data_IF_003963574609
#
_entry.id   IF_003963574609
#
_cell.length_a   1.000
_cell.length_b   1.000
_cell.length_c   1.000
_cell.angle_alpha   90.00
_cell.angle_beta   90.00
_cell.angle_gamma   90.00
#
_symmetry.space_group_name_H-M   'P 1'
#
loop_
_entity.id
_entity.type
_entity.pdbx_description
1 polymer ?
#
# COMPACT_ATOMS: atom_id res chain seq x y z
N UNK A 1 -7.56 16.09 -3.26
CA UNK A 1 -6.76 16.73 -1.86
C UNK A 1 -8.20 16.19 -0.97
N UNK A 2 -9.55 16.20 -1.65
CA UNK A 2 -10.37 15.44 -0.60
C UNK A 2 -10.06 13.51 -0.28
N UNK A 3 -9.60 13.09 -1.57
CA UNK A 3 -8.98 11.72 -1.13
C UNK A 3 -7.93 11.06 -0.41
N UNK A 4 -6.78 11.94 -0.55
CA UNK A 4 -6.23 12.17 0.48
C UNK A 4 -6.10 12.61 1.83
N UNK A 5 -7.10 13.50 2.06
CA UNK A 5 -7.77 14.10 3.73
C UNK A 5 -8.27 12.70 3.65
N UNK A 6 -8.91 12.06 3.29
CA UNK A 6 -9.79 10.27 3.61
C UNK A 6 -8.74 9.13 4.48
N UNK A 7 -7.18 9.53 3.19
CA UNK A 7 -6.94 8.48 3.01
C UNK A 7 -5.25 8.81 4.59
N UNK A 8 -5.56 9.75 4.72
CA UNK A 8 -4.81 10.82 6.12
C UNK A 8 -5.61 10.45 7.70
N UNK A 9 -7.15 10.71 7.56
CA UNK A 9 -7.83 10.48 8.66
C UNK A 9 -7.82 9.04 8.74
N UNK A 10 -7.64 7.89 7.83
CA UNK A 10 -7.93 6.41 8.52
C UNK A 10 -6.31 5.91 9.12
N UNK A 11 -5.11 6.89 8.27
CA UNK A 11 -4.24 6.30 8.58
C UNK A 11 -3.91 6.69 10.22
N UNK A 12 -4.64 7.91 10.41
CA UNK A 12 -4.19 8.70 12.04
C UNK A 12 -5.17 7.63 13.17
N UNK A 13 -6.53 7.42 12.11
CA UNK A 13 -7.39 6.29 13.36
C UNK A 13 -6.91 4.85 13.50
N UNK A 14 -5.85 4.06 12.36
CA UNK A 14 -5.28 3.19 12.73
C UNK A 14 -4.06 3.23 13.58
N UNK A 15 -3.44 4.75 13.42
CA UNK A 15 -2.22 4.69 14.72
C UNK A 15 -3.15 5.20 16.12
N UNK A 16 -4.53 5.67 15.94
CA UNK A 16 -5.13 5.56 17.47
C UNK A 16 -5.37 3.91 17.67
N UNK A 17 -5.78 3.56 16.89
CA UNK A 17 -6.16 1.60 17.34
C UNK A 17 -4.96 0.98 17.67
N UNK A 18 -3.49 1.08 17.03
CA UNK A 18 -2.53 0.59 17.66
C UNK A 18 -2.10 1.13 18.95
N UNK A 19 -1.89 2.47 19.37
CA UNK A 19 -1.52 3.50 20.42
C UNK A 19 -2.56 2.56 21.44
N UNK A 20 -3.74 2.03 21.33
CA UNK A 20 -4.42 1.71 22.14
C UNK A 20 -4.16 0.37 22.15
N UNK A 21 -3.79 -0.67 21.33
CA UNK A 21 -3.27 -1.85 21.33
C UNK A 21 -1.66 -1.84 21.93
N UNK A 22 -1.20 -0.81 21.57
CA UNK A 22 0.66 -1.34 22.17
C UNK A 22 0.56 -1.11 23.67
N UNK A 23 -0.68 -0.19 24.33
CA UNK A 23 -0.26 0.45 26.16
C UNK A 23 -1.86 -0.69 26.68
N UNK A 24 -2.23 -1.50 25.47
CA UNK A 24 -3.23 -2.58 26.08
C UNK A 24 -2.90 -3.77 25.52
N UNK A 25 -2.64 -4.73 25.40
CA UNK A 25 -1.88 -5.67 24.34
C UNK A 25 -3.08 -7.03 24.86
N UNK A 26 -4.35 -6.73 24.21
CA UNK A 26 -5.29 -7.71 24.43
C UNK A 26 -5.56 -7.88 23.20
N UNK A 27 -6.59 -9.57 22.92
CA UNK A 27 -7.41 -9.73 21.77
C UNK A 27 -7.92 -8.62 20.62
N UNK A 28 -8.79 -8.25 21.99
CA UNK A 28 -9.79 -7.07 21.28
C UNK A 28 -9.06 -5.64 20.88
N UNK A 29 -7.92 -5.66 21.45
CA UNK A 29 -7.52 -3.91 20.79
C UNK A 29 -6.54 -4.93 19.52
N UNK A 30 -5.18 -5.81 19.79
CA UNK A 30 -5.43 -6.27 17.93
C UNK A 30 -6.25 -6.58 17.13
N UNK A 31 -7.77 -7.30 17.38
CA UNK A 31 -8.47 -7.16 16.41
C UNK A 31 -9.43 -6.04 15.94
N UNK A 32 -9.06 -4.76 16.73
CA UNK A 32 -9.55 -3.88 16.90
C UNK A 32 -8.28 -3.06 15.96
N UNK A 33 -6.65 -3.10 16.24
CA UNK A 33 -5.83 -2.65 15.08
C UNK A 33 -6.24 -3.28 13.67
N UNK A 34 -6.19 -4.58 13.82
CA UNK A 34 -6.37 -5.49 12.19
C UNK A 34 -7.29 -4.40 11.45
N UNK A 35 -8.70 -4.26 12.03
CA UNK A 35 -9.80 -3.48 11.82
C UNK A 35 -9.49 -2.79 11.12
N UNK A 36 -8.88 -1.85 11.65
CA UNK A 36 -8.08 0.09 11.11
C UNK A 36 -7.07 -0.48 10.22
N UNK A 37 -6.67 -1.14 10.45
CA UNK A 37 -5.33 -1.12 9.16
C UNK A 37 -6.23 -1.27 7.64
N UNK A 38 -7.05 -2.38 7.84
CA UNK A 38 -8.37 -2.21 6.72
C UNK A 38 -9.05 -1.56 6.05
N UNK A 39 -9.58 -1.07 7.23
CA UNK A 39 -10.42 0.41 6.87
C UNK A 39 -9.59 1.23 6.34
N UNK A 40 -8.36 1.32 6.55
CA UNK A 40 -7.02 2.57 5.99
C UNK A 40 -6.72 1.86 4.70
N UNK A 41 -6.45 0.80 4.05
CA UNK A 41 -6.23 0.26 2.79
C UNK A 41 -7.42 0.51 2.00
N UNK A 42 -8.68 0.84 2.48
CA UNK A 42 -10.09 1.27 1.69
C UNK A 42 -9.63 2.38 1.01
N UNK A 43 -9.65 3.60 1.88
CA UNK A 43 -9.51 4.91 1.63
C UNK A 43 -7.90 4.93 1.18
N UNK A 44 -6.90 4.25 1.03
CA UNK A 44 -5.56 4.74 1.21
C UNK A 44 -5.31 3.99 -0.77
N UNK A 45 -5.71 3.41 -0.91
CA UNK A 45 -5.85 2.07 -2.14
C UNK A 45 -6.83 2.77 -3.09
N UNK A 46 -7.77 3.87 -3.32
CA UNK A 46 -8.11 4.62 -4.17
C UNK A 46 -7.26 5.78 -4.42
N UNK A 47 -6.03 6.27 -3.69
CA UNK A 47 -5.17 7.03 -4.08
C UNK A 47 -4.03 6.90 -4.69
N UNK A 48 -3.39 5.85 -4.75
CA UNK A 48 -2.92 4.98 -5.53
C UNK A 48 -2.47 5.52 -7.12
N UNK A 49 -3.72 5.42 -7.50
CA UNK A 49 -4.27 5.76 -8.82
C UNK A 49 -3.23 7.65 -9.55
N UNK A 50 -3.10 8.09 -8.68
CA UNK A 50 -1.94 9.52 -8.65
C UNK A 50 -0.70 9.01 -8.41
N UNK A 51 -0.01 8.04 -8.44
CA UNK A 51 0.96 7.02 -8.75
C UNK A 51 1.48 7.26 -10.13
N UNK A 52 3.27 7.52 -10.60
CA UNK A 52 3.65 7.22 -11.75
C UNK A 52 3.11 8.46 -13.08
N UNK A 53 2.73 9.73 -12.04
CA UNK A 53 2.22 10.99 -12.32
C UNK A 53 3.47 11.87 -12.05
N UNK A 54 4.07 11.86 -11.49
CA UNK A 54 5.61 12.72 -11.43
C UNK A 54 5.46 13.59 -10.68
N UNK A 55 4.51 12.89 -9.93
CA UNK A 55 3.31 13.97 -8.34
C UNK A 55 3.98 13.54 -7.16
N UNK A 56 3.28 14.23 -5.69
CA UNK A 56 4.29 14.79 -4.63
C UNK A 56 4.66 12.95 -4.00
N UNK A 57 4.08 12.11 -4.40
CA UNK A 57 4.01 10.89 -3.76
C UNK A 57 5.19 10.19 -4.55
N UNK A 58 5.34 10.13 -5.46
CA UNK A 58 6.68 9.57 -6.53
C UNK A 58 7.45 10.04 -7.43
N UNK A 59 7.44 11.53 -7.35
CA UNK A 59 8.26 12.17 -8.49
C UNK A 59 9.99 11.70 -8.18
N UNK A 60 10.24 11.62 -9.35
CA UNK A 60 12.11 10.77 -9.15
C UNK A 60 12.84 11.88 -9.55
N UNK A 61 12.70 13.50 -9.31
CA UNK A 61 13.89 14.11 -9.44
C UNK A 61 13.11 15.49 -9.47
N UNK A 62 13.74 16.60 -9.31
CA UNK A 62 13.43 18.24 -9.19
C UNK A 62 12.60 18.53 -8.21
N UNK A 63 12.05 19.84 -8.02
CA UNK A 63 11.77 20.50 -6.67
C UNK A 63 10.28 19.83 -6.40
N UNK A 64 9.83 18.86 -7.15
CA UNK A 64 9.02 18.24 -6.35
C UNK A 64 9.12 16.99 -5.38
N UNK A 65 10.08 16.24 -5.67
CA UNK A 65 11.06 15.29 -5.35
C UNK A 65 11.70 16.36 -3.99
N UNK A 66 12.81 16.58 -4.46
CA UNK A 66 13.19 17.78 -3.38
C UNK A 66 12.14 17.91 -2.14
N UNK A 67 10.74 18.62 -2.52
CA UNK A 67 10.18 19.41 -1.63
C UNK A 67 9.35 17.89 -0.36
N UNK A 68 8.95 17.19 -1.25
CA UNK A 68 7.88 15.89 -0.71
C UNK A 68 8.33 14.63 -0.86
N UNK A 69 9.11 14.60 -1.18
CA UNK A 69 10.73 13.14 -0.67
C UNK A 69 9.94 12.18 -1.57
N UNK A 70 9.73 11.89 -2.50
CA UNK A 70 8.93 10.26 -3.32
C UNK A 70 8.85 9.22 -2.48
N UNK A 71 7.64 9.29 -1.26
CA UNK A 71 7.82 8.78 -0.23
C UNK A 71 6.12 7.37 -0.87
N UNK A 72 6.56 6.98 -1.75
CA UNK A 72 5.67 5.85 -2.05
C UNK A 72 6.56 4.49 -1.37
N UNK A 73 7.74 4.79 -1.92
CA UNK A 73 7.90 3.16 -1.55
C UNK A 73 8.28 2.90 0.38
N UNK A 74 8.09 4.39 1.07
CA UNK A 74 7.96 4.47 2.30
C UNK A 74 6.67 4.17 2.92
N UNK A 75 5.83 4.54 2.05
CA UNK A 75 4.22 4.26 2.28
C UNK A 75 3.79 2.71 1.71
N UNK A 76 4.18 2.41 0.89
CA UNK A 76 3.70 1.13 0.21
C UNK A 76 4.39 0.43 -0.45
N UNK A 77 5.64 0.17 -0.52
CA UNK A 77 6.33 -0.58 -1.07
C UNK A 77 5.77 -1.83 -0.74
N UNK A 78 6.35 -2.90 -1.88
CA UNK A 78 6.13 -4.21 -1.92
C UNK A 78 7.01 -5.11 -3.19
N UNK A 79 7.42 -6.15 -3.00
CA UNK A 79 7.65 -7.15 -2.00
C UNK A 79 8.02 -6.59 -0.60
N UNK A 80 7.78 -7.34 0.00
CA UNK A 80 8.00 -7.58 1.50
C UNK A 80 8.91 -8.86 2.02
N UNK A 81 10.21 -8.65 2.44
CA UNK A 81 11.03 -9.63 3.17
C UNK A 81 10.52 -9.92 4.61
N UNK A 82 9.61 -10.89 4.92
CA UNK A 82 9.05 -10.89 6.52
C UNK A 82 10.41 -11.04 7.51
N UNK A 83 11.89 -11.78 7.09
CA UNK A 83 12.82 -11.97 7.78
C UNK A 83 13.42 -11.23 7.91
N UNK A 84 13.78 -9.69 7.40
CA UNK A 84 13.98 -8.78 8.17
C UNK A 84 13.09 -8.23 8.89
N UNK A 85 11.90 -7.91 9.21
CA UNK A 85 11.17 -7.48 10.41
C UNK A 85 10.71 -8.05 11.74
N UNK A 86 10.34 -9.58 10.95
CA UNK A 86 10.60 -10.39 12.55
C UNK A 86 10.60 -11.91 11.94
N UNK A 87 10.63 -12.90 13.12
CA UNK A 87 10.78 -14.36 12.92
C UNK A 87 9.26 -14.77 11.47
N UNK A 88 9.86 -15.59 10.80
CA UNK A 88 8.89 -16.30 10.35
C UNK A 88 8.75 -18.36 10.56
N UNK A 89 8.48 -18.94 10.37
CA UNK A 89 8.48 -20.35 10.61
C UNK A 89 9.00 -20.50 9.18
N UNK A 90 10.27 -21.53 9.45
CA UNK A 90 11.05 -22.29 8.10
C UNK A 90 10.25 -23.65 7.74
N UNK A 91 10.54 -23.88 6.73
CA UNK A 91 10.11 -25.61 6.16
C UNK A 91 10.23 -26.61 7.28
N UNK A 92 11.12 -25.89 8.55
CA UNK A 92 11.34 -27.61 9.22
C UNK A 92 10.68 -27.29 10.75
N UNK A 93 9.69 -26.19 10.13
CA UNK A 93 8.80 -25.85 11.60
C UNK A 93 9.20 -24.90 12.98
N UNK A 94 10.58 -23.84 12.73
CA UNK A 94 11.02 -23.22 12.94
C UNK A 94 11.09 -21.78 12.89
N UNK A 95 10.87 -21.14 14.05
CA UNK A 95 11.51 -20.08 14.31
C UNK A 95 12.65 -19.01 13.54
N UNK A 96 12.85 -18.24 12.64
CA UNK A 96 13.75 -17.70 12.04
C UNK A 96 14.24 -16.35 12.90
N UNK A 97 15.61 -16.39 12.56
CA UNK A 97 16.48 -14.86 13.84
C UNK A 97 17.02 -14.11 12.67
N UNK A 98 17.72 -12.94 13.56
CA UNK A 98 18.76 -12.10 12.54
C UNK A 98 17.92 -10.93 11.93
N UNK A 99 16.69 -10.66 12.44
CA UNK A 99 15.88 -9.83 12.20
C UNK A 99 15.93 -8.31 12.98
N UNK A 100 15.38 -7.45 12.21
CA UNK A 100 15.07 -6.03 13.45
C UNK A 100 14.57 -6.27 14.69
N UNK A 101 13.52 -7.27 14.66
CA UNK A 101 12.86 -7.55 16.24
C UNK A 101 14.12 -8.20 17.34
N UNK A 102 14.83 -8.86 16.78
CA UNK A 102 15.88 -9.48 17.28
C UNK A 102 16.92 -9.13 17.78
N UNK A 103 17.27 -7.98 16.88
CA UNK A 103 18.58 -7.65 16.67
C UNK A 103 18.62 -6.12 18.02
N UNK A 104 19.62 -6.36 18.49
CA UNK A 104 20.34 -5.25 19.75
C UNK A 104 21.45 -4.62 19.24
N UNK A 105 22.14 -3.28 18.59
CA UNK A 105 22.53 -3.13 17.87
C UNK A 105 22.42 -2.87 16.24
N UNK A 106 24.20 -2.94 15.92
CA UNK A 106 23.54 -2.52 14.23
C UNK A 106 23.17 -4.01 13.44
N UNK A 107 22.42 -3.60 12.76
CA UNK A 107 21.92 -4.47 11.76
C UNK A 107 22.18 -4.43 9.78
N UNK A 108 22.38 -5.07 9.24
CA UNK A 108 22.38 -4.84 8.37
C UNK A 108 21.12 -6.03 7.09
N UNK A 109 20.75 -4.76 6.47
CA UNK A 109 19.63 -5.96 5.62
C UNK A 109 20.42 -6.94 4.18
N UNK A 110 21.26 -6.90 4.16
CA UNK A 110 21.50 -7.39 3.12
C UNK A 110 21.46 -7.23 2.07
N UNK A 111 22.15 -7.21 1.00
CA UNK A 111 21.55 -6.77 -0.60
C UNK A 111 23.01 -6.14 -0.90
N UNK A 112 23.32 -6.12 -2.76
CA UNK A 112 24.19 -5.01 -3.19
C UNK A 112 24.59 -3.33 -2.15
N UNK A 113 25.04 -3.21 -1.80
CA UNK A 113 25.58 -1.39 -1.51
C UNK A 113 24.63 -1.83 -0.09
N UNK A 114 24.38 -2.64 0.50
CA UNK A 114 23.50 -2.20 1.84
C UNK A 114 24.33 -1.49 3.16
N UNK A 115 24.05 -1.10 3.77
CA UNK A 115 24.05 -0.24 5.00
C UNK A 115 23.75 -0.68 6.36
N UNK A 116 24.76 -1.12 7.00
CA UNK A 116 24.62 -1.65 8.25
C UNK A 116 24.07 -0.11 8.89
N UNK A 117 23.04 -0.31 9.68
CA UNK A 117 21.82 0.66 10.81
C UNK A 117 21.77 0.52 11.71
N UNK A 118 22.42 1.28 13.01
CA UNK A 118 21.84 1.14 14.88
C UNK A 118 20.02 0.96 14.43
N UNK A 119 20.10 -0.30 15.47
CA UNK A 119 18.22 -0.29 15.90
C UNK A 119 18.31 -1.30 17.08
N UNK A 120 19.49 -0.43 17.84
CA UNK A 120 19.40 -0.58 19.38
C UNK A 120 18.27 -0.04 19.89
N UNK A 121 17.58 1.40 19.67
CA UNK A 121 15.87 1.35 19.34
C UNK A 121 15.32 1.62 18.59
N UNK A 122 14.28 1.26 18.16
CA UNK A 122 13.52 1.78 16.66
C UNK A 122 12.92 3.06 16.81
N UNK A 123 13.71 3.57 15.84
CA UNK A 123 13.23 5.12 15.39
C UNK A 123 12.47 5.24 14.13
N UNK A 124 11.94 6.08 13.63
CA UNK A 124 11.43 6.76 12.23
C UNK A 124 12.82 6.80 11.58
N UNK A 125 13.84 7.17 12.35
CA UNK A 125 15.02 7.33 10.95
C UNK A 125 15.33 6.22 10.82
N UNK A 126 15.71 5.05 11.73
CA UNK A 126 16.31 3.82 11.50
C UNK A 126 15.35 3.20 10.62
N UNK A 127 14.44 3.48 10.76
CA UNK A 127 13.43 2.38 9.81
C UNK A 127 13.31 2.86 8.51
N UNK A 128 13.44 4.29 8.23
CA UNK A 128 13.53 4.92 7.14
C UNK A 128 14.70 4.84 6.61
N UNK A 129 15.97 4.61 6.91
CA UNK A 129 17.30 4.23 6.92
C UNK A 129 16.96 2.87 5.88
N UNK A 130 16.53 1.71 6.84
CA UNK A 130 16.05 0.56 6.74
C UNK A 130 15.67 0.24 5.06
N UNK A 131 14.69 1.02 4.84
CA UNK A 131 13.72 0.54 4.02
C UNK A 131 14.47 0.99 2.62
N UNK A 132 14.02 -0.39 1.58
CA UNK A 132 14.98 -0.72 0.28
C UNK A 132 16.39 -0.42 0.70
N UNK A 133 17.20 -0.65 1.67
CA UNK A 133 18.28 -0.43 1.88
C UNK A 133 18.77 -2.15 0.99
N UNK A 134 20.10 -1.86 0.76
CA UNK A 134 20.29 -2.87 -0.20
C UNK A 134 19.16 -3.67 -1.19
N UNK A 135 18.01 -3.47 -1.51
CA UNK A 135 17.44 -4.26 -2.05
C UNK A 135 15.84 -3.73 -1.79
N UNK A 136 14.81 -3.84 -2.90
CA UNK A 136 13.30 -3.23 -2.77
C UNK A 136 12.77 -4.14 -2.05
N UNK A 137 13.15 -5.42 -1.48
CA UNK A 137 12.01 -6.14 -0.86
C UNK A 137 12.25 -6.18 0.43
N UNK A 138 13.66 -5.27 0.98
CA UNK A 138 14.28 -4.62 2.20
C UNK A 138 13.52 -3.63 2.59
N UNK A 139 12.03 -4.17 2.85
CA UNK A 139 10.84 -2.56 3.10
C UNK A 139 10.99 -2.94 4.42
N UNK A 140 11.06 -1.84 5.42
CA UNK A 140 10.60 -1.99 7.20
C UNK A 140 9.75 -1.01 6.89
N UNK A 141 9.15 0.18 6.50
CA UNK A 141 8.06 0.93 6.81
C UNK A 141 6.77 1.06 5.89
N UNK A 142 5.61 1.57 6.38
CA UNK A 142 4.14 1.73 5.43
C UNK A 142 3.46 0.38 5.77
N UNK A 143 2.48 0.42 4.77
CA UNK A 143 1.29 -0.65 5.07
C UNK A 143 1.54 -2.23 5.23
N UNK A 144 2.70 -2.16 4.59
CA UNK A 144 2.84 -3.85 4.28
C UNK A 144 3.60 -4.04 5.63
N UNK A 145 4.60 -3.40 6.16
CA UNK A 145 5.02 -3.80 6.78
C UNK A 145 4.20 -3.51 8.96
N UNK A 146 3.73 -2.73 8.42
CA UNK A 146 2.61 -2.96 10.01
C UNK A 146 1.41 -4.04 9.64
N UNK A 147 1.09 -4.62 8.56
CA UNK A 147 0.58 -5.68 8.03
C UNK A 147 1.15 -6.63 8.20
N UNK A 148 2.61 -7.06 7.95
CA UNK A 148 2.90 -7.89 8.56
C UNK A 148 3.38 -8.28 10.42
N UNK A 149 3.59 -6.79 10.31
CA UNK A 149 3.60 -6.80 12.06
C UNK A 149 2.03 -7.13 12.87
N UNK A 150 1.28 -7.37 11.87
CA UNK A 150 -0.48 -7.13 12.85
C UNK A 150 -0.73 -9.24 12.89
N UNK A 151 -0.17 -9.33 11.44
CA UNK A 151 -0.51 -10.87 10.93
C UNK A 151 -0.07 -11.31 11.21
N UNK A 152 1.34 -11.02 11.04
CA UNK A 152 2.10 -12.58 11.22
C UNK A 152 2.65 -12.94 9.27
N UNK A 153 3.05 -14.23 9.45
CA UNK A 153 3.25 -14.89 8.21
C UNK A 153 1.72 -15.15 7.99
N UNK A 154 1.52 -15.62 6.34
CA UNK A 154 0.61 -15.90 5.68
C UNK A 154 0.26 -17.80 6.07
N UNK A 155 -0.59 -18.25 7.13
CA UNK A 155 -0.35 -19.94 7.23
C UNK A 155 -0.46 -20.69 6.32
N UNK A 156 -0.94 -20.01 4.91
CA UNK A 156 -1.54 -21.30 3.89
C UNK A 156 -0.29 -21.45 3.08
N UNK A 157 0.90 -20.53 3.00
CA UNK A 157 2.28 -20.23 2.39
C UNK A 157 2.80 -21.72 2.05
N UNK A 158 2.59 -22.89 3.18
CA UNK A 158 3.37 -24.05 2.90
C UNK A 158 2.35 -24.83 2.58
N UNK A 159 1.22 -24.43 2.57
CA UNK A 159 0.08 -25.56 2.16
C UNK A 159 -0.36 -24.88 0.67
N UNK A 160 -0.06 -23.91 -0.04
CA UNK A 160 -0.07 -23.57 -1.05
C UNK A 160 0.29 -23.96 -2.31
N UNK A 161 1.88 -24.50 -2.34
CA UNK A 161 2.86 -25.77 -3.08
C UNK A 161 2.46 -26.85 -2.67
N UNK A 162 1.96 -27.35 -1.39
CA UNK A 162 1.62 -28.90 -0.88
C UNK A 162 -0.02 -29.14 -1.34
N UNK A 163 -0.74 -28.60 -1.85
CA UNK A 163 -2.15 -28.52 -2.42
C UNK A 163 -3.04 -28.89 -0.99
N UNK A 164 -2.87 -28.49 -0.09
CA UNK A 164 -3.03 -28.55 1.13
C UNK A 164 -3.79 -27.12 2.14
N UNK A 165 -4.18 -26.23 1.11
CA UNK A 165 -4.38 -24.76 0.91
C UNK A 165 -5.98 -24.95 1.23
N UNK A 166 -6.99 -24.37 2.71
CA UNK A 166 -8.08 -24.46 2.55
C UNK A 166 -8.79 -23.48 1.58
N UNK A 167 -9.88 -24.01 0.87
CA UNK A 167 -10.64 -23.34 0.19
C UNK A 167 -12.24 -22.50 0.74
N UNK A 168 -11.43 -22.07 2.03
CA UNK A 168 -12.68 -21.44 2.80
C UNK A 168 -12.44 -20.22 2.11
N UNK A 169 -12.91 -19.06 2.90
CA UNK A 169 -13.00 -17.63 2.42
C UNK A 169 -12.15 -17.04 3.33
N UNK A 170 -11.27 -16.08 3.10
CA UNK A 170 -10.30 -15.45 3.48
C UNK A 170 -9.52 -16.02 5.07
N UNK A 171 -8.30 -16.66 4.64
CA UNK A 171 -7.27 -17.21 5.68
C UNK A 171 -6.15 -16.54 5.81
N UNK A 172 -6.48 -15.71 6.63
CA UNK A 172 -5.14 -14.44 6.79
C UNK A 172 -4.48 -14.93 7.98
N UNK A 173 -3.53 -14.44 7.94
CA UNK A 173 -2.07 -14.96 9.05
C UNK A 173 -2.60 -14.56 10.76
N UNK A 174 -2.10 -15.59 11.36
CA UNK A 174 -2.74 -15.80 12.94
C UNK A 174 -1.44 -15.72 13.73
N UNK A 175 -0.96 -14.77 13.54
CA UNK A 175 0.08 -14.16 14.79
C UNK A 175 -0.58 -14.20 16.36
N UNK A 176 -0.16 -14.70 17.28
CA UNK A 176 -0.47 -14.74 18.35
C UNK A 176 -0.25 -14.09 19.24
N UNK A 177 -1.35 -13.67 20.16
CA UNK A 177 -1.18 -12.33 20.97
C UNK A 177 0.45 -12.83 22.39
N UNK A 178 0.52 -13.62 22.15
CA UNK A 178 1.67 -14.26 23.03
C UNK A 178 2.94 -13.54 22.37
N UNK A 179 3.05 -13.29 21.04
CA UNK A 179 4.18 -12.32 20.39
C UNK A 179 4.25 -10.71 21.05
N UNK A 180 3.17 -10.53 21.23
CA UNK A 180 3.00 -9.12 22.24
C UNK A 180 2.56 -9.03 23.20
N UNK A 181 2.89 -9.95 24.16
CA UNK A 181 2.59 -10.26 25.41
C UNK A 181 3.67 -10.52 26.56
N UNK A 182 4.11 -12.36 26.01
CA UNK A 182 4.76 -13.15 27.16
C UNK A 182 6.16 -13.41 26.07
N UNK A 183 5.94 -12.92 25.03
CA UNK A 183 7.45 -13.09 23.86
C UNK A 183 8.47 -12.14 24.44
N UNK A 184 9.51 -13.10 24.28
CA UNK A 184 11.10 -12.26 24.50
C UNK A 184 11.09 -11.23 24.20
N UNK A 185 10.60 -10.54 22.76
CA UNK A 185 10.53 -9.68 21.92
C UNK A 185 9.67 -8.88 21.53
N UNK A 186 8.46 -9.00 22.87
CA UNK A 186 7.15 -8.46 22.85
C UNK A 186 7.12 -7.16 22.90
N UNK A 187 7.93 -6.55 23.60
CA UNK A 187 7.81 -5.31 23.93
C UNK A 187 8.73 -4.47 22.32
N UNK A 188 9.42 -4.98 21.98
CA UNK A 188 10.24 -4.29 20.57
C UNK A 188 9.22 -4.52 19.56
N UNK A 189 8.37 -5.17 19.69
CA UNK A 189 7.42 -5.72 18.66
C UNK A 189 6.45 -4.77 18.55
N UNK A 190 5.90 -4.46 19.86
CA UNK A 190 5.06 -3.30 19.97
C UNK A 190 5.90 -1.53 19.91
N UNK A 191 7.05 -1.33 19.97
CA UNK A 191 7.74 -0.42 20.00
C UNK A 191 7.41 -0.24 18.32
N UNK A 192 8.26 -1.35 17.42
CA UNK A 192 8.12 -1.14 16.11
C UNK A 192 6.70 -0.82 15.88
N UNK A 193 5.91 -1.55 15.86
CA UNK A 193 4.06 -1.38 15.40
C UNK A 193 4.12 0.11 16.16
N UNK A 194 4.08 0.74 16.55
CA UNK A 194 3.93 1.86 17.13
C UNK A 194 4.70 3.26 15.85
N UNK A 195 6.14 2.92 16.33
CA UNK A 195 6.99 3.70 15.45
C UNK A 195 6.45 3.70 13.61
N UNK A 196 6.98 2.50 13.18
CA UNK A 196 5.89 2.38 11.78
C UNK A 196 4.93 3.04 11.78
N UNK A 197 3.90 3.32 12.43
CA UNK A 197 2.61 3.69 12.18
C UNK A 197 2.38 5.06 12.54
N UNK A 198 3.28 5.40 13.26
CA UNK A 198 3.88 6.93 13.23
C UNK A 198 4.22 7.20 12.09
N UNK A 199 5.29 6.90 11.51
CA UNK A 199 6.03 7.19 10.21
C UNK A 199 5.05 6.86 8.87
N UNK A 200 3.78 6.27 8.91
CA UNK A 200 2.96 6.35 7.68
C UNK A 200 2.24 7.55 8.05
N UNK A 201 1.65 7.80 8.98
CA UNK A 201 0.73 9.36 9.27
C UNK A 201 1.64 10.75 8.92
N UNK A 202 2.93 10.61 9.01
CA UNK A 202 4.07 11.84 8.82
C UNK A 202 3.74 11.81 7.52
N UNK A 203 4.31 10.73 6.75
CA UNK A 203 4.56 10.51 5.29
C UNK A 203 3.19 10.68 4.83
N UNK A 204 2.19 10.23 4.60
CA UNK A 204 0.96 10.99 4.46
C UNK A 204 0.50 12.27 5.02
N UNK A 205 0.74 12.96 5.81
CA UNK A 205 0.42 13.90 5.78
C UNK A 205 1.25 15.03 5.21
N UNK A 206 2.84 14.64 4.87
CA UNK A 206 3.34 15.28 4.10
C UNK A 206 2.89 14.85 2.33
N UNK A 207 2.30 14.17 1.70
CA UNK A 207 1.83 13.85 0.51
C UNK A 207 0.29 14.25 0.43
N UNK A 208 -0.40 14.65 2.09
CA UNK A 208 -1.53 15.26 1.77
C UNK A 208 -1.76 16.79 1.14
N UNK A 209 -0.68 17.28 2.64
CA UNK A 209 -0.33 18.73 2.35
C UNK A 209 0.03 19.41 1.00
N UNK A 210 0.53 18.81 -0.02
CA UNK A 210 1.06 19.29 -1.38
C UNK A 210 -0.32 19.49 -2.18
N UNK A 211 -1.69 18.99 -1.69
CA UNK A 211 -2.92 19.00 -2.63
C UNK A 211 -3.89 20.21 -1.69
N UNK A 212 -2.98 20.91 -0.44
CA UNK A 212 -3.92 21.67 0.42
C UNK A 212 -4.18 23.33 -0.52
N UNK A 213 -5.53 23.91 -0.40
CA UNK A 213 -6.06 25.04 -1.23
C UNK A 213 -5.23 25.95 -0.85
N UNK A 214 -4.73 26.48 0.26
CA UNK A 214 -3.98 27.80 0.34
C UNK A 214 -2.20 27.42 0.42
N UNK A 215 -1.52 27.93 0.54
CA UNK A 215 -0.19 28.12 0.62
C UNK A 215 0.40 28.65 1.67
N UNK A 216 1.10 27.83 2.04
CA UNK A 216 1.46 27.93 3.95
C UNK A 216 3.22 27.28 3.99
N UNK A 217 4.12 27.69 3.78
CA UNK A 217 5.12 26.86 3.40
C UNK A 217 4.93 25.72 2.08
N UNK A 218 5.15 24.76 2.63
CA UNK A 218 5.45 23.73 1.09
C UNK A 218 3.83 23.21 0.99
N UNK A 219 3.07 23.17 1.98
CA UNK A 219 1.73 23.05 1.58
C UNK A 219 1.23 23.52 0.83
N UNK A 220 0.38 22.87 -0.14
CA UNK A 220 -0.49 23.92 -1.28
C UNK A 220 0.31 24.20 -2.49
N UNK A 221 1.79 23.80 -2.17
CA UNK A 221 2.70 24.47 -3.05
C UNK A 221 2.21 23.83 -4.98
N UNK A 222 2.44 22.66 -4.48
CA UNK A 222 1.86 21.26 -5.79
C UNK A 222 0.80 21.84 -6.09
N UNK A 223 -0.33 22.10 -5.79
CA UNK A 223 -1.74 22.23 -6.23
C UNK A 223 -1.79 23.73 -6.44
N UNK A 224 -1.35 24.38 -6.21
CA UNK A 224 -0.80 25.85 -6.71
C UNK A 224 0.11 25.73 -8.15
N UNK A 225 1.09 25.11 -8.10
CA UNK A 225 1.97 25.17 -9.20
C UNK A 225 0.66 24.06 -10.15
N UNK A 226 0.75 23.31 -10.49
CA UNK A 226 -0.46 22.17 -10.95
C UNK A 226 -1.31 23.61 -11.80
N UNK A 227 -1.75 24.22 -11.16
CA UNK A 227 -2.89 25.16 -11.75
C UNK A 227 -2.16 26.78 -12.47
N UNK A 228 -0.92 26.43 -12.70
CA UNK A 228 -0.66 27.51 -12.71
C UNK A 228 -0.58 28.90 -12.13
N UNK A 229 -0.68 28.99 -10.65
CA UNK A 229 -1.06 29.87 -9.88
C UNK A 229 -0.07 30.60 -9.22
N UNK A 230 0.93 30.08 -8.91
CA UNK A 230 2.23 30.48 -8.54
C UNK A 230 2.84 31.64 -9.23
N UNK A 231 2.87 32.79 -8.07
CA UNK A 231 4.04 34.25 -8.61
C UNK A 231 5.02 34.82 -7.67
N UNK A 232 6.04 35.44 -8.25
CA UNK A 232 6.97 36.08 -7.94
C UNK A 232 7.94 35.06 -8.41
N UNK A 233 8.99 34.57 -6.80
CA UNK A 233 10.31 33.74 -6.86
C UNK A 233 9.69 32.39 -7.44
N UNK A 234 8.57 31.63 -6.99
CA UNK A 234 7.79 30.42 -7.42
C UNK A 234 7.50 30.21 -8.59
N UNK A 235 7.30 31.60 -9.36
CA UNK A 235 6.43 31.56 -10.83
C UNK A 235 7.04 30.26 -11.99
N UNK A 236 8.53 29.84 -11.78
CA UNK A 236 9.35 28.72 -12.22
C UNK A 236 8.79 27.37 -12.03
N UNK A 237 7.93 27.10 -11.21
CA UNK A 237 7.35 25.64 -10.36
C UNK A 237 6.07 25.43 -11.12
N UNK A 238 5.36 26.66 -11.76
CA UNK A 238 4.06 26.45 -12.34
C UNK A 238 4.60 25.58 -13.11
N UNK A 239 3.51 24.17 -13.38
CA UNK A 239 3.36 23.25 -14.32
C UNK A 239 3.13 23.56 -15.66
N UNK A 240 3.70 23.22 -16.82
CA UNK A 240 2.83 22.99 -17.97
C UNK A 240 1.60 22.65 -18.26
N UNK A 241 0.91 22.93 -18.17
CA UNK A 241 -0.49 22.61 -18.40
C UNK A 241 -0.62 20.87 -19.44
N UNK A 242 -0.48 21.30 -20.72
CA UNK A 242 -0.64 20.16 -21.43
C UNK A 242 0.69 19.14 -21.33
N UNK A 243 1.95 19.39 -21.17
CA UNK A 243 3.13 18.17 -20.83
C UNK A 243 1.88 17.68 -18.87
N UNK A 244 1.72 18.54 -18.50
CA UNK A 244 1.08 17.46 -17.21
C UNK A 244 -0.07 16.56 -17.54
N UNK A 245 -0.94 17.19 -18.37
CA UNK A 245 -1.69 16.34 -18.72
C UNK A 245 -1.89 15.25 -19.34
N UNK A 246 -0.52 15.67 -20.00
CA UNK A 246 -0.16 14.22 -21.53
C UNK A 246 0.19 13.21 -19.89
N UNK A 247 1.19 13.84 -18.93
CA UNK A 247 2.08 12.48 -17.81
C UNK A 247 0.47 12.06 -17.38
N UNK A 248 -0.71 13.31 -16.65
CA UNK A 248 -1.58 12.22 -15.81
C UNK A 248 -2.01 11.14 -16.62
N UNK A 249 -2.32 11.25 -17.79
CA UNK A 249 -3.24 10.42 -18.81
C UNK A 249 -2.08 8.99 -18.90
N UNK A 250 -1.11 9.60 -19.47
CA UNK A 250 -0.14 8.31 -19.28
C UNK A 250 -0.02 7.51 -17.89
N UNK A 251 0.35 8.07 -16.98
CA UNK A 251 0.59 7.61 -15.94
C UNK A 251 -0.53 6.49 -15.69
N UNK A 252 -1.75 7.40 -15.84
CA UNK A 252 -3.11 6.61 -15.38
C UNK A 252 -3.43 5.12 -16.49
N UNK A 253 -2.94 5.15 -17.83
CA UNK A 253 -2.33 3.86 -18.41
C UNK A 253 -1.56 3.09 -17.70
N UNK A 254 -0.65 3.36 -17.55
CA UNK A 254 0.40 2.79 -16.72
C UNK A 254 -0.03 2.14 -15.71
N UNK A 255 -0.42 2.62 -15.00
CA UNK A 255 -0.90 2.39 -13.71
C UNK A 255 -2.00 1.18 -14.23
N UNK A 256 -3.05 1.54 -15.10
CA UNK A 256 -3.78 -0.31 -14.94
C UNK A 256 -3.08 -1.16 -15.57
N UNK A 257 -2.07 -0.92 -16.28
CA UNK A 257 -1.62 -1.81 -17.41
C UNK A 257 -0.61 -2.42 -16.59
N UNK A 258 0.43 -2.10 -15.76
CA UNK A 258 1.61 -2.29 -14.78
C UNK A 258 1.15 -2.19 -13.79
N UNK A 259 0.72 -1.79 -12.83
CA UNK A 259 0.13 -1.85 -11.14
C UNK A 259 -0.61 -2.65 -11.17
N UNK A 260 -1.73 -2.23 -11.81
CA UNK A 260 -3.42 -3.59 -11.28
C UNK A 260 -3.23 -4.24 -12.19
N UNK A 261 -3.36 -4.25 -13.33
CA UNK A 261 -3.54 -5.65 -14.45
C UNK A 261 -1.73 -6.68 -14.33
N UNK A 262 -0.77 -5.96 -14.34
CA UNK A 262 0.54 -6.80 -14.11
C UNK A 262 0.72 -7.65 -12.73
N UNK A 263 1.43 -6.06 -11.68
CA UNK A 263 2.03 -6.57 -10.60
C UNK A 263 0.68 -7.40 -9.88
N UNK A 264 -0.47 -6.67 -9.23
CA UNK A 264 -1.37 -7.23 -8.59
C UNK A 264 -1.96 -8.72 -8.85
N UNK A 265 -2.43 -8.52 -10.38
CA UNK A 265 -2.98 -10.05 -11.12
C UNK A 265 -2.56 -10.92 -11.64
N UNK A 266 -1.39 -10.46 -12.80
CA UNK A 266 -0.86 -11.44 -13.75
C UNK A 266 0.00 -12.13 -12.98
N UNK A 267 1.26 -11.42 -12.41
CA UNK A 267 2.59 -12.09 -11.53
C UNK A 267 1.87 -12.94 -10.81
N UNK A 268 0.71 -12.36 -9.48
CA UNK A 268 0.45 -13.78 -8.90
C UNK A 268 -0.42 -15.18 -9.76
N UNK A 269 -0.80 -14.88 -10.52
CA UNK A 269 -1.55 -15.77 -11.53
C UNK A 269 -0.31 -16.42 -12.28
N UNK A 270 0.42 -16.07 -12.86
CA UNK A 270 1.23 -16.56 -13.83
C UNK A 270 2.51 -17.48 -13.27
N UNK A 271 2.59 -16.94 -11.87
CA UNK A 271 3.52 -17.56 -11.18
C UNK A 271 2.87 -17.74 -9.62
N UNK A 272 1.80 -18.95 -9.35
CA UNK A 272 0.81 -18.77 -8.02
C UNK A 272 1.76 -19.03 -6.99
N UNK A 273 2.41 -17.72 -6.36
CA UNK A 273 2.71 -17.54 -4.96
C UNK A 273 2.07 -16.49 -4.50
N UNK A 274 2.09 -16.53 -2.54
CA UNK A 274 1.53 -15.87 -2.06
C UNK A 274 2.60 -14.50 -2.06
N UNK A 275 3.89 -14.95 -1.95
CA UNK A 275 4.26 -13.36 -1.90
C UNK A 275 4.77 -12.33 -3.15
N UNK A 276 3.79 -13.17 -4.60
CA UNK A 276 3.91 -12.29 -5.57
C UNK A 276 1.66 -11.72 -5.12
N UNK A 277 1.78 -12.04 -3.85
CA UNK A 277 0.14 -11.28 -3.68
C UNK A 277 0.72 -10.07 -2.87
N UNK A 278 -0.10 -8.71 -2.99
CA UNK A 278 0.23 -7.59 -2.48
C UNK A 278 -0.29 -7.62 -1.26
N UNK A 279 -1.09 -7.69 -0.92
CA UNK A 279 -1.60 -7.72 0.85
C UNK A 279 -2.00 -9.41 1.28
N UNK A 280 -1.27 -9.81 0.71
CA UNK A 280 -1.27 -11.58 1.48
C UNK A 280 -1.35 -11.32 3.16
N UNK A 281 -0.84 -11.33 3.71
CA UNK A 281 -0.79 -11.26 5.32
C UNK A 281 -2.12 -10.87 5.94
N UNK A 282 -3.00 -10.23 5.58
CA UNK A 282 -4.14 -9.82 5.66
C UNK A 282 -5.31 -10.25 4.54
N UNK A 283 -4.60 -11.15 3.85
CA UNK A 283 -5.70 -11.77 2.62
C UNK A 283 -6.33 -10.34 2.15
N UNK A 284 -6.09 -9.24 1.81
CA UNK A 284 -6.64 -8.20 1.39
C UNK A 284 -6.57 -7.77 0.18
N UNK A 285 -5.80 -8.84 -1.14
CA UNK A 285 -5.73 -8.54 -2.17
C UNK A 285 -6.45 -7.93 -2.86
N UNK A 286 -8.01 -8.72 -2.87
CA UNK A 286 -9.70 -8.68 -3.53
C UNK A 286 -9.84 -7.24 -3.58
N UNK A 287 -9.77 -6.15 -2.15
CA UNK A 287 -9.96 -5.12 -1.91
C UNK A 287 -8.84 -4.19 -2.48
N UNK A 288 -7.56 -4.30 -2.89
CA UNK A 288 -6.78 -3.25 -2.98
C UNK A 288 -7.13 -3.66 -4.55
N UNK A 289 -7.49 -4.57 -5.05
CA UNK A 289 -7.80 -4.54 -6.85
C UNK A 289 -9.05 -3.80 -7.25
N UNK A 290 -10.23 -3.84 -6.12
CA UNK A 290 -11.48 -3.42 -5.95
C UNK A 290 -11.04 -1.68 -5.88
N UNK A 291 -10.09 -1.25 -4.79
CA UNK A 291 -9.78 0.28 -4.27
C UNK A 291 -8.98 1.13 -5.49
N UNK A 292 -8.32 -0.02 -6.29
CA UNK A 292 -7.19 0.56 -7.01
C UNK A 292 -7.85 0.97 -8.18
N UNK A 293 -8.66 0.01 -8.91
CA UNK A 293 -9.90 0.48 -9.72
C UNK A 293 -10.65 1.39 -9.69
N UNK A 294 -11.09 1.85 -8.29
CA UNK A 294 -12.50 2.70 -7.97
C UNK A 294 -11.09 4.01 -8.30
N UNK A 295 -10.23 3.96 -7.68
CA UNK A 295 -9.11 5.88 -7.97
C UNK A 295 -8.99 5.67 -9.14
N UNK A 296 -8.57 4.99 -9.96
CA UNK A 296 -9.14 4.92 -11.74
C UNK A 296 -10.02 5.58 -12.40
N UNK A 297 -11.49 4.73 -12.25
CA UNK A 297 -12.54 5.38 -12.20
C UNK A 297 -13.34 6.76 -11.67
N UNK A 298 -12.36 6.72 -10.55
CA UNK A 298 -12.87 8.54 -10.14
C UNK A 298 -12.06 9.48 -11.06
N UNK A 299 -10.85 9.31 -11.10
CA UNK A 299 -9.96 10.37 -11.86
C UNK A 299 -10.99 10.68 -13.80
N UNK A 300 -11.34 9.15 -14.04
CA UNK A 300 -11.46 9.13 -15.78
C UNK A 300 -13.02 10.19 -15.67
N UNK A 301 -13.75 9.51 -14.52
CA UNK A 301 -15.16 10.47 -14.41
C UNK A 301 -15.42 11.93 -13.69
N UNK A 302 -14.17 11.89 -13.09
CA UNK A 302 -14.33 13.29 -12.24
C UNK A 302 -14.97 13.20 -10.97
N UNK A 303 -15.31 12.03 -10.74
CA UNK A 303 -15.74 11.76 -8.97
C UNK A 303 -15.06 11.09 -8.33
N UNK A 304 -15.78 11.18 -6.76
CA UNK A 304 -15.27 10.58 -5.77
C UNK A 304 -15.92 10.92 -4.52
N UNK A 305 -16.59 9.55 -4.14
CA UNK A 305 -17.50 9.56 -2.45
C UNK A 305 -18.94 10.16 -3.12
N UNK A 306 -19.07 9.82 -4.40
CA UNK A 306 -20.62 10.31 -5.31
C UNK A 306 -20.61 11.79 -5.29
N UNK A 307 -19.66 12.46 -5.59
CA UNK A 307 -19.20 14.13 -5.96
C UNK A 307 -18.73 14.19 -7.07
N UNK A 308 -19.09 14.85 -7.84
CA UNK A 308 -18.93 15.36 -8.99
C UNK A 308 -17.94 16.70 -9.20
N UNK A 309 -16.78 16.83 -9.69
CA UNK A 309 -15.81 17.65 -9.72
C UNK A 309 -15.46 18.57 -10.48
N UNK A 310 -16.25 18.71 -11.56
CA UNK A 310 -16.13 19.13 -13.02
C UNK A 310 -16.19 18.18 -13.79
N UNK A 311 -15.95 18.69 -15.41
CA UNK A 311 -15.72 18.07 -16.42
C UNK A 311 -15.10 16.93 -16.44
N UNK A 312 -15.40 15.76 -16.74
CA UNK A 312 -14.40 14.72 -17.22
C UNK A 312 -13.76 14.08 -17.85
N UNK A 313 -12.76 13.51 -18.04
CA UNK A 313 -11.80 13.08 -19.26
C UNK A 313 -13.47 12.67 -19.70
N UNK A 314 -13.93 11.61 -19.49
CA UNK A 314 -14.81 10.84 -20.77
C UNK A 314 -15.99 12.04 -20.99
N UNK A 315 -15.80 13.00 -20.99
CA UNK A 315 -17.20 13.87 -21.34
C UNK A 315 -16.22 15.16 -22.64
N UNK A 316 -14.84 15.04 -22.69
CA UNK A 316 -14.00 15.19 -23.80
C UNK A 316 -13.95 14.46 -24.76
N UNK A 317 -14.25 13.14 -24.64
CA UNK A 317 -14.09 12.28 -25.70
C UNK A 317 -15.74 12.38 -26.75
N UNK A 318 -15.10 11.80 -28.20
CA UNK A 318 -16.34 11.91 -28.95
C UNK A 318 -17.41 10.66 -28.67
N UNK A 319 -18.66 10.19 -29.10
CA UNK A 319 -19.47 9.15 -28.62
C UNK A 319 -19.30 7.89 -28.65
N UNK A 320 -18.30 7.45 -29.52
CA UNK A 320 -18.08 6.50 -29.89
C UNK A 320 -16.97 5.68 -29.19
N UNK A 321 -16.22 6.67 -29.02
CA UNK A 321 -15.07 6.05 -27.92
C UNK A 321 -15.11 5.88 -26.62
N UNK A 322 -16.35 6.95 -26.16
CA UNK A 322 -16.68 7.25 -25.36
C UNK A 322 -17.90 5.94 -24.47
N UNK A 323 -18.42 5.39 -25.40
CA UNK A 323 -18.70 4.54 -25.47
C UNK A 323 -18.42 3.05 -25.19
N UNK A 324 -17.29 2.85 -26.25
CA UNK A 324 -16.13 2.16 -25.84
C UNK A 324 -15.45 1.91 -24.64
N UNK A 325 -15.09 2.96 -24.14
CA UNK A 325 -14.33 3.16 -22.32
C UNK A 325 -15.03 2.76 -21.42
N UNK A 326 -16.40 2.89 -21.47
CA UNK A 326 -17.65 2.93 -20.66
C UNK A 326 -17.59 1.31 -20.54
N UNK A 327 -18.15 0.77 -21.67
CA UNK A 327 -17.73 -0.93 -21.77
C UNK A 327 -16.88 -1.20 -21.06
N UNK A 328 -15.40 -0.88 -21.32
CA UNK A 328 -14.32 -1.70 -21.31
C UNK A 328 -14.47 -1.79 -19.72
N UNK A 329 -14.96 -0.52 -19.06
CA UNK A 329 -15.36 -0.22 -17.48
C UNK A 329 -15.92 -0.73 -16.66
N UNK A 330 -17.08 -1.54 -17.41
CA UNK A 330 -17.77 -1.60 -17.07
C UNK A 330 -17.75 -3.60 -16.85
N UNK A 331 -16.92 -3.95 -18.15
CA UNK A 331 -16.39 -5.29 -18.28
C UNK A 331 -15.31 -5.60 -17.18
N UNK A 332 -14.44 -4.23 -16.59
CA UNK A 332 -13.16 -4.56 -15.89
C UNK A 332 -13.84 -4.73 -14.37
N UNK A 333 -15.16 -3.84 -13.88
CA UNK A 333 -15.59 -3.76 -12.92
C UNK A 333 -16.45 -5.37 -12.65
N UNK A 334 -17.13 -6.00 -13.70
CA UNK A 334 -17.50 -6.95 -13.13
C UNK A 334 -16.39 -7.99 -12.63
N UNK A 335 -15.42 -8.53 -13.42
CA UNK A 335 -14.24 -9.39 -13.32
C UNK A 335 -13.91 -8.74 -11.75
N UNK A 336 -13.24 -7.40 -11.49
CA UNK A 336 -12.98 -7.01 -10.36
C UNK A 336 -14.01 -7.82 -9.27
N UNK A 337 -15.39 -6.98 -8.90
CA UNK A 337 -16.43 -7.66 -8.16
C UNK A 337 -16.38 -9.26 -8.09
N UNK A 338 -16.17 -9.76 -9.05
CA UNK A 338 -16.69 -11.46 -8.71
C UNK A 338 -15.59 -12.27 -7.93
N UNK A 339 -14.15 -11.37 -8.65
CA UNK A 339 -12.81 -11.75 -7.24
C UNK A 339 -13.58 -11.38 -6.22
N UNK A 340 -13.99 -10.58 -5.87
CA UNK A 340 -14.12 -9.75 -4.48
C UNK A 340 -14.99 -10.32 -3.56
N UNK A 341 -16.25 -10.91 -4.44
CA UNK A 341 -17.24 -11.67 -3.77
C UNK A 341 -17.22 -13.00 -3.51
N UNK A 342 -15.95 -13.49 -4.19
CA UNK A 342 -15.39 -14.95 -4.44
C UNK A 342 -14.72 -14.94 -3.14
N UNK A 343 -13.59 -14.25 -2.94
CA UNK A 343 -12.96 -14.10 -2.05
C UNK A 343 -13.32 -13.79 -0.33
N UNK A 344 -14.48 -13.02 -0.42
CA UNK A 344 -15.32 -12.80 0.88
C UNK A 344 -16.21 -14.00 0.98
N UNK A 345 -16.57 -14.67 0.48
CA UNK A 345 -17.62 -15.76 0.62
C UNK A 345 -17.19 -17.70 0.13
N UNK A 346 -16.09 -18.04 -0.50
CA UNK A 346 -15.90 -19.29 -1.34
C UNK A 346 -14.48 -19.71 -1.41
N UNK A 347 -13.37 -18.52 -1.81
CA UNK A 347 -11.98 -18.75 -1.54
C UNK A 347 -11.53 -17.80 -1.65
N UNK A 348 -10.09 -17.32 -0.55
CA UNK A 348 -9.60 -16.25 -0.56
C UNK A 348 -8.59 -16.33 -1.91
N UNK A 349 -7.96 -15.26 -2.17
CA UNK A 349 -7.46 -15.00 -3.52
C UNK A 349 -6.48 -16.01 -4.04
N UNK A 350 -5.45 -16.43 -3.13
CA UNK A 350 -4.34 -17.50 -3.54
C UNK A 350 -4.98 -18.10 -3.71
N UNK A 351 -6.19 -19.32 -3.05
CA UNK A 351 -6.99 -19.79 -3.92
C UNK A 351 -7.08 -19.71 -4.88
N UNK A 352 -7.89 -18.37 -5.37
CA UNK A 352 -8.33 -18.35 -6.70
C UNK A 352 -7.59 -18.47 -8.01
N UNK A 353 -6.32 -18.23 -7.82
CA UNK A 353 -4.89 -17.64 -8.30
C UNK A 353 -4.34 -19.53 -8.82
N UNK A 354 -5.04 -20.70 -8.30
CA UNK A 354 -4.48 -21.91 -8.44
C UNK A 354 -5.07 -22.35 -9.44
N UNK A 355 -4.18 -22.72 -10.42
CA UNK A 355 -4.32 -23.80 -12.09
C UNK A 355 -5.49 -24.02 -11.84
N UNK A 356 -5.52 -24.73 -10.72
CA UNK A 356 -7.06 -25.54 -11.22
C UNK A 356 -8.46 -25.65 -10.56
N UNK A 357 -8.37 -24.26 -10.12
CA UNK A 357 -9.62 -22.85 -9.45
C UNK A 357 -10.55 -22.77 -10.79
N UNK A 358 -11.26 -22.76 -10.63
CA UNK A 358 -12.29 -22.46 -12.00
C UNK A 358 -11.89 -20.66 -11.93
N UNK A 359 -11.58 -19.79 -11.33
CA UNK A 359 -11.79 -18.55 -11.36
C UNK A 359 -10.48 -18.38 -12.23
N UNK A 360 -8.96 -19.02 -12.06
CA UNK A 360 -8.05 -18.74 -12.54
C UNK A 360 -7.67 -18.66 -13.77
N UNK A 361 -9.19 -19.61 -14.44
CA UNK A 361 -9.35 -19.38 -15.90
C UNK A 361 -10.01 -17.33 -16.56
N UNK A 362 -10.81 -16.97 -15.67
CA UNK A 362 -11.19 -15.82 -15.25
C UNK A 362 -10.51 -14.95 -15.46
N UNK A 363 -9.35 -14.54 -14.19
CA UNK A 363 -8.23 -13.68 -14.19
C UNK A 363 -7.45 -13.55 -15.03
#
# INVERSE_FOLDING_TARGET
>A
LDNYTDALKDAKNLKISIDKFVSNPTQENLDSAKKAWLQSRESYGSTEIFRLTNGPIDAEDGWIAETYGALEGQINAWPLDENMIDYTIDADGKRTSGNIIDTIGKFNPGGEESKEVDVTKITVEALTELNENGGEANVSTGYHAIEFLLWGQDQDYNNFLEDKITNGAMVAGLRPLSDFTTDKDAKRRLEYLSVVTQKLVEDLSVVTSAWEKDIKGNAGLYRAALLGKLKGKEKDKNLDKKETMKQIIAGMGVFIKSELANERVAVAVLTPSEEDEHSCFSDNTHRDLVKNYEGFKNILTSTYNGKKYGESLLDSLNKDDKNRVLKLMSDIEEKIDSVDKIAKTQAHFDYQIKPEHPQAKVL
#
